data_IF_165356646345
#
_entry.id   IF_165356646345
#
_cell.length_a   1.000
_cell.length_b   1.000
_cell.length_c   1.000
_cell.angle_alpha   90.00
_cell.angle_beta   90.00
_cell.angle_gamma   90.00
#
_symmetry.space_group_name_H-M   'P 1'
#
loop_
_entity.id
_entity.type
_entity.pdbx_description
1 polymer ?
#
# COMPACT_ATOMS: atom_id res chain seq x y z
N UNK A 1 -8.64 18.39 10.05
CA UNK A 1 -9.61 18.41 11.24
C UNK A 1 -10.45 19.73 11.58
N UNK A 2 -9.80 20.48 11.13
CA UNK A 2 -10.44 22.02 11.60
C UNK A 2 -11.72 22.44 11.01
N UNK A 3 -11.94 21.74 9.87
CA UNK A 3 -13.03 22.73 8.93
C UNK A 3 -14.35 21.33 9.65
N UNK A 4 -14.53 20.67 9.78
CA UNK A 4 -15.25 19.63 10.14
C UNK A 4 -15.67 20.20 11.95
N UNK A 5 -14.74 20.33 12.80
CA UNK A 5 -15.06 20.62 13.80
C UNK A 5 -15.55 22.31 14.07
N UNK A 6 -15.18 22.85 13.28
CA UNK A 6 -15.61 24.13 12.99
C UNK A 6 -17.42 24.43 13.21
N UNK A 7 -17.59 23.56 11.54
CA UNK A 7 -19.04 23.43 11.12
C UNK A 7 -19.74 22.39 11.96
N UNK A 8 -19.53 21.86 12.75
CA UNK A 8 -19.63 20.73 13.67
C UNK A 8 -20.10 19.25 12.48
N UNK A 9 -19.58 19.82 11.34
CA UNK A 9 -19.74 18.16 10.50
C UNK A 9 -18.84 16.87 10.80
N UNK A 10 -19.80 15.80 10.96
CA UNK A 10 -18.86 14.34 11.04
C UNK A 10 -17.61 14.66 10.07
N UNK A 11 -16.76 14.06 10.36
CA UNK A 11 -15.07 13.81 9.08
C UNK A 11 -14.72 12.75 9.54
N UNK A 12 -14.86 11.65 8.68
CA UNK A 12 -13.88 10.58 9.29
C UNK A 12 -12.35 10.55 8.11
N UNK A 13 -11.46 10.61 8.33
CA UNK A 13 -9.95 11.00 7.92
C UNK A 13 -9.47 9.23 7.65
N UNK A 14 -8.83 9.00 6.04
CA UNK A 14 -8.37 7.82 6.06
C UNK A 14 -6.88 7.65 5.58
N UNK A 15 -6.26 7.41 6.25
CA UNK A 15 -4.74 7.65 5.76
C UNK A 15 -4.34 6.25 4.69
N UNK A 16 -4.04 6.45 3.63
CA UNK A 16 -3.78 5.69 2.62
C UNK A 16 -2.42 5.34 2.74
N UNK A 17 -2.12 3.61 2.93
CA UNK A 17 -0.91 3.47 2.51
C UNK A 17 -0.21 3.34 1.09
N UNK A 18 0.65 2.92 0.56
CA UNK A 18 1.19 2.53 -0.76
C UNK A 18 0.34 2.06 -1.75
N UNK A 19 -0.84 2.70 -2.58
CA UNK A 19 -1.96 2.52 -3.05
C UNK A 19 -1.47 1.02 -4.36
N UNK A 20 -2.17 0.22 -4.90
CA UNK A 20 -1.86 -0.53 -5.91
C UNK A 20 -3.35 -0.87 -6.68
N UNK A 21 -3.40 -1.66 -7.81
CA UNK A 21 -4.64 -1.90 -8.36
C UNK A 21 -4.26 -3.22 -9.09
N UNK A 22 -5.26 -3.68 -10.15
CA UNK A 22 -5.07 -4.58 -11.19
C UNK A 22 -4.51 -3.89 -12.43
N UNK A 23 -4.10 -2.32 -12.76
CA UNK A 23 -3.60 -1.96 -13.69
C UNK A 23 -2.21 -1.16 -13.26
N UNK A 24 -1.74 -1.24 -12.42
CA UNK A 24 -1.04 -0.08 -11.37
C UNK A 24 -0.08 -1.24 -10.03
N UNK A 25 0.78 -2.09 -10.39
CA UNK A 25 1.28 -2.74 -9.53
C UNK A 25 3.10 -3.15 -9.93
N UNK A 26 3.32 -4.13 -9.15
CA UNK A 26 4.59 -4.47 -9.57
C UNK A 26 4.56 -5.60 -10.85
N UNK A 27 3.76 -6.08 -11.14
CA UNK A 27 3.96 -6.99 -12.77
C UNK A 27 3.51 -6.18 -13.71
N UNK A 28 2.91 -4.94 -13.75
CA UNK A 28 2.44 -4.16 -14.98
C UNK A 28 4.04 -3.10 -15.01
N UNK A 29 4.33 -3.18 -13.82
CA UNK A 29 6.00 -2.46 -13.77
C UNK A 29 7.28 -2.70 -14.48
N UNK A 30 6.81 -4.49 -13.97
CA UNK A 30 8.02 -5.44 -14.57
C UNK A 30 7.83 -5.32 -16.25
N UNK A 31 6.68 -5.82 -16.47
CA UNK A 31 5.86 -5.43 -18.25
C UNK A 31 6.42 -4.32 -18.84
N UNK A 32 6.25 -3.26 -18.50
CA UNK A 32 6.61 -1.89 -18.18
C UNK A 32 8.41 -1.57 -18.74
N UNK A 33 9.16 -2.78 -18.88
CA UNK A 33 10.71 -2.65 -18.68
C UNK A 33 10.97 -1.74 -17.30
N UNK A 34 10.85 -2.33 -16.04
CA UNK A 34 11.63 -1.64 -14.88
C UNK A 34 13.49 -2.49 -14.81
N UNK A 35 13.88 -0.97 -15.08
CA UNK A 35 15.24 -1.95 -14.68
C UNK A 35 15.86 -1.99 -13.96
N UNK A 36 15.83 -1.46 -12.62
CA UNK A 36 15.98 -1.90 -11.47
C UNK A 36 15.62 -2.10 -10.32
N UNK A 37 15.83 -2.68 -9.30
CA UNK A 37 14.86 -2.50 -7.91
C UNK A 37 15.88 -2.24 -7.22
N UNK A 38 15.80 -1.81 -5.85
CA UNK A 38 16.19 -1.03 -4.93
C UNK A 38 16.17 -1.52 -3.57
N UNK A 39 17.24 -2.10 -3.28
CA UNK A 39 17.43 -3.08 -2.12
C UNK A 39 17.91 -1.98 -0.63
N UNK A 40 17.11 -1.84 0.14
CA UNK A 40 17.51 -1.52 1.47
C UNK A 40 16.98 -2.46 2.48
N UNK A 41 18.06 -2.81 3.82
CA UNK A 41 18.10 -3.68 4.39
C UNK A 41 16.88 -2.90 5.67
N UNK A 42 16.14 -3.77 6.17
CA UNK A 42 14.85 -3.94 7.36
C UNK A 42 13.82 -2.60 7.28
N UNK A 43 13.88 -1.66 5.37
CA UNK A 43 13.11 -1.21 5.24
C UNK A 43 12.21 -1.70 4.81
N UNK A 44 10.68 -1.55 5.01
CA UNK A 44 9.51 -1.81 5.10
C UNK A 44 8.51 -0.85 4.60
N UNK A 45 7.39 -1.29 3.46
CA UNK A 45 6.59 -0.38 2.48
C UNK A 45 5.04 -0.92 3.47
N UNK A 46 4.41 -0.26 3.74
CA UNK A 46 2.72 -0.89 3.63
C UNK A 46 2.18 -0.36 2.38
N UNK A 47 0.95 -1.52 2.24
CA UNK A 47 0.35 -1.14 0.88
C UNK A 47 -1.36 -1.35 1.42
N UNK A 48 -1.95 -0.98 0.33
CA UNK A 48 -3.57 -1.02 -0.19
C UNK A 48 -3.72 -1.35 -1.55
N UNK A 49 -4.62 -2.21 -1.57
CA UNK A 49 -5.71 -2.46 -3.19
C UNK A 49 -6.69 -1.52 -3.10
N UNK A 50 -6.66 -0.78 -4.34
CA UNK A 50 -7.88 0.23 -4.57
C UNK A 50 -9.27 -0.61 -4.16
N UNK A 51 -9.61 -1.73 -4.42
CA UNK A 51 -10.75 -2.27 -4.01
C UNK A 51 -11.09 -2.45 -2.83
N UNK A 52 -10.17 -2.37 -1.72
CA UNK A 52 -10.17 -2.58 -0.36
C UNK A 52 -10.30 -1.12 0.56
N UNK A 53 -9.72 -0.08 -0.44
CA UNK A 53 -10.41 1.32 0.21
C UNK A 53 -11.82 1.58 -0.25
N UNK A 54 -12.27 1.40 -1.53
CA UNK A 54 -13.59 1.27 -2.30
C UNK A 54 -14.52 0.85 -1.14
N UNK A 55 -14.09 -0.56 -1.07
CA UNK A 55 -15.26 -0.80 0.58
C UNK A 55 -15.33 -0.52 1.64
N UNK A 56 -13.50 -0.19 1.89
CA UNK A 56 -14.01 0.78 2.76
C UNK A 56 -14.50 1.94 3.78
N UNK A 57 -14.57 3.04 2.20
CA UNK A 57 -15.81 3.77 1.76
C UNK A 57 -16.75 3.82 1.64
N UNK A 58 -17.16 2.47 1.16
CA UNK A 58 -18.73 2.13 0.95
C UNK A 58 -19.25 1.53 2.57
N UNK A 59 -18.06 0.42 3.25
CA UNK A 59 -18.69 0.28 4.68
C UNK A 59 -18.79 1.78 5.35
N UNK A 60 -18.01 2.92 5.10
CA UNK A 60 -18.16 3.78 6.04
C UNK A 60 -19.50 4.86 5.51
N UNK A 61 -19.88 4.75 4.83
CA UNK A 61 -21.47 5.48 4.70
C UNK A 61 -22.42 4.54 5.44
N UNK A 62 -22.43 3.78 5.79
CA UNK A 62 -23.66 3.19 6.84
C UNK A 62 -23.03 2.79 8.36
N UNK A 63 -22.23 3.99 8.13
CA UNK A 63 -21.55 3.98 9.67
C UNK A 63 -21.88 5.27 10.34
N UNK A 64 -22.53 5.29 11.52
CA UNK A 64 -22.47 6.73 12.42
C UNK A 64 -20.85 7.45 12.41
N UNK A 65 -20.72 8.53 11.79
CA UNK A 65 -19.68 9.45 11.36
C UNK A 65 -19.47 9.51 12.71
N UNK A 66 -18.19 9.50 13.47
CA UNK A 66 -17.29 9.90 14.32
C UNK A 66 -16.14 10.99 13.82
N UNK A 67 -16.01 12.07 14.45
CA UNK A 67 -14.38 12.98 13.88
C UNK A 67 -13.32 11.44 14.19
N UNK A 68 -13.10 11.18 13.35
CA UNK A 68 -11.74 10.05 13.72
C UNK A 68 -11.26 9.41 12.30
N UNK A 69 -9.46 9.38 12.92
CA UNK A 69 -8.70 8.92 12.03
C UNK A 69 -8.72 7.34 11.85
N UNK A 70 -8.70 6.74 10.37
CA UNK A 70 -8.13 5.37 10.50
C UNK A 70 -7.19 5.02 9.39
N UNK A 71 -6.12 4.19 9.78
CA UNK A 71 -5.13 3.75 8.32
C UNK A 71 -5.61 2.39 7.97
N UNK A 72 -5.53 3.00 6.46
CA UNK A 72 -6.11 2.15 5.32
C UNK A 72 -4.31 1.05 4.79
N UNK A 73 -4.64 -0.07 5.48
CA UNK A 73 -3.61 -0.48 4.81
C UNK A 73 -3.95 -2.12 4.82
N UNK A 74 -3.09 -3.14 4.25
CA UNK A 74 -2.96 -4.94 3.90
C UNK A 74 -2.20 -5.18 5.34
N UNK A 75 -2.43 -6.41 5.74
CA UNK A 75 -1.94 -7.10 6.94
C UNK A 75 -0.30 -7.29 6.45
N UNK A 76 0.12 -7.10 5.36
CA UNK A 76 1.51 -7.81 5.22
C UNK A 76 2.78 -6.55 4.79
N UNK A 77 3.23 -5.67 5.36
CA UNK A 77 4.53 -4.97 5.39
C UNK A 77 5.23 -5.71 5.05
N UNK A 78 5.78 -5.53 3.47
CA UNK A 78 6.58 -5.70 2.96
C UNK A 78 8.16 -4.64 2.34
N UNK A 79 9.37 -5.71 2.42
CA UNK A 79 10.30 -4.72 1.23
C UNK A 79 10.18 -4.56 -0.13
N UNK A 80 10.35 -3.15 -0.75
CA UNK A 80 9.77 -3.52 -2.19
C UNK A 80 10.58 -4.84 -2.99
N UNK A 81 11.87 -5.10 -2.62
CA UNK A 81 12.25 -6.07 -3.30
C UNK A 81 11.78 -8.07 -2.94
N UNK A 82 11.16 -7.70 -2.02
CA UNK A 82 9.99 -8.58 -2.00
C UNK A 82 9.28 -8.84 -2.48
N UNK A 83 8.60 -8.03 -3.22
CA UNK A 83 7.31 -7.93 -3.72
C UNK A 83 7.81 -7.63 -5.09
N UNK A 84 8.74 -7.07 -5.67
CA UNK A 84 9.18 -7.59 -7.23
C UNK A 84 9.86 -9.24 -7.03
N UNK A 85 10.41 -9.83 -6.31
CA UNK A 85 10.83 -11.05 -6.36
C UNK A 85 9.71 -11.52 -6.47
N UNK A 86 8.29 -11.46 -5.82
CA UNK A 86 7.66 -12.40 -5.75
C UNK A 86 6.40 -12.12 -7.11
N UNK A 87 6.58 -11.16 -7.61
CA UNK A 87 6.13 -10.80 -9.04
C UNK A 87 6.37 -11.43 -9.84
N UNK A 88 8.26 -11.39 -9.92
CA UNK A 88 9.20 -12.05 -11.16
C UNK A 88 8.74 -13.83 -11.13
N UNK A 89 8.70 -14.12 -9.98
CA UNK A 89 8.06 -15.46 -9.83
C UNK A 89 6.78 -16.18 -10.43
N UNK A 90 5.77 -15.15 -10.36
CA UNK A 90 4.33 -15.27 -10.33
C UNK A 90 4.50 -15.00 -12.11
N UNK A 91 5.43 -14.46 -12.45
CA UNK A 91 4.91 -14.57 -13.89
C UNK A 91 6.24 -14.84 -15.05
N UNK A 92 6.74 -15.89 -14.36
CA UNK A 92 8.15 -16.13 -14.65
C UNK A 92 8.96 -15.16 -15.70
N UNK A 93 9.50 -13.95 -14.71
CA UNK A 93 10.10 -12.83 -15.36
C UNK A 93 11.46 -12.79 -14.51
N UNK A 94 12.27 -12.41 -15.63
CA UNK A 94 14.11 -12.21 -14.77
C UNK A 94 13.73 -11.01 -14.04
N UNK A 95 14.54 -11.01 -12.82
CA UNK A 95 14.82 -9.97 -11.97
C UNK A 95 15.11 -8.92 -12.16
N UNK A 96 15.15 -7.63 -12.07
CA UNK A 96 15.62 -6.36 -12.91
C UNK A 96 16.80 -6.21 -11.58
N UNK A 97 18.05 -5.70 -12.60
CA UNK A 97 19.09 -5.25 -11.54
C UNK A 97 19.00 -4.99 -10.18
N UNK A 98 19.35 -5.75 -9.26
CA UNK A 98 19.54 -5.03 -7.51
C UNK A 98 20.50 -4.07 -7.80
N UNK A 99 20.09 -2.83 -6.74
CA UNK A 99 20.80 -1.67 -6.80
C UNK A 99 21.04 -1.29 -5.47
N UNK A 100 21.80 -1.07 -4.46
CA UNK A 100 21.67 -0.81 -3.16
C UNK A 100 20.93 0.80 -2.93
N UNK A 101 20.49 1.15 -1.98
CA UNK A 101 19.74 2.65 -1.54
C UNK A 101 21.37 3.58 -1.58
N UNK A 102 22.08 3.10 -0.97
CA UNK A 102 23.22 4.25 -1.12
C UNK A 102 23.99 4.42 -2.21
N UNK A 103 23.54 3.48 -3.58
CA UNK A 103 23.80 3.81 -5.23
C UNK A 103 23.02 5.02 -5.61
N UNK A 104 21.93 4.99 -4.99
CA UNK A 104 21.08 5.99 -5.25
C UNK A 104 21.40 7.77 -5.02
N UNK A 105 21.04 8.43 -6.37
CA UNK A 105 21.24 10.16 -6.26
C UNK A 105 20.28 10.89 -5.64
N UNK A 106 20.59 12.10 -5.26
CA UNK A 106 19.65 12.70 -4.43
C UNK A 106 18.75 12.90 -5.28
N UNK A 107 17.30 12.93 -4.99
CA UNK A 107 16.33 12.72 -5.44
C UNK A 107 15.11 12.29 -5.02
N UNK A 108 14.05 12.22 -5.65
CA UNK A 108 12.34 11.77 -5.05
C UNK A 108 12.53 10.28 -4.83
N UNK A 109 13.03 9.76 -5.39
CA UNK A 109 13.09 8.03 -5.11
C UNK A 109 14.13 8.08 -4.14
N UNK A 110 14.96 8.32 -3.69
CA UNK A 110 15.65 8.68 -2.95
C UNK A 110 15.13 8.79 -1.33
N UNK A 111 14.61 9.88 -1.48
CA UNK A 111 13.55 10.38 -0.27
C UNK A 111 12.05 9.47 0.05
N UNK A 112 11.91 8.81 -0.96
CA UNK A 112 11.05 7.68 -0.96
C UNK A 112 11.31 6.35 0.09
N UNK A 113 12.36 6.40 0.22
CA UNK A 113 13.29 5.31 1.14
C UNK A 113 13.77 5.85 2.38
N UNK A 114 13.45 7.14 1.97
CA UNK A 114 13.88 7.60 4.15
C UNK A 114 12.96 7.13 5.05
N UNK A 115 11.53 7.09 4.74
CA UNK A 115 10.36 6.02 5.57
C UNK A 115 10.44 5.04 5.80
N UNK A 116 10.57 4.13 6.93
CA UNK A 116 10.08 2.64 6.85
C UNK A 116 8.58 2.67 7.54
N UNK A 117 7.56 1.83 7.34
CA UNK A 117 6.80 2.06 8.08
C UNK A 117 5.84 0.89 7.51
N UNK A 118 5.01 0.32 8.95
CA UNK A 118 4.90 -1.06 9.40
C UNK A 118 3.45 -0.30 9.93
N UNK A 119 2.23 -0.36 9.18
CA UNK A 119 1.13 0.72 9.42
C UNK A 119 0.18 -0.21 10.34
N UNK A 120 -0.31 -0.13 11.22
CA UNK A 120 -1.61 -1.24 11.55
C UNK A 120 -2.62 -0.40 11.09
N UNK A 121 -3.38 -2.02 10.56
CA UNK A 121 -4.74 -1.25 9.92
C UNK A 121 -5.87 -1.89 11.22
N UNK A 122 -5.76 -2.36 12.31
CA UNK A 122 -6.48 -3.08 13.86
C UNK A 122 -7.42 -2.31 13.78
N UNK A 123 -7.05 -0.87 14.38
CA UNK A 123 -8.55 -0.06 14.67
C UNK A 123 -9.73 0.16 13.11
N UNK A 124 -9.13 -0.01 11.68
CA UNK A 124 -10.42 0.25 11.14
C UNK A 124 -10.74 -1.43 11.22
N UNK A 125 -10.13 -2.29 11.14
CA UNK A 125 -10.96 -3.80 10.68
C UNK A 125 -11.98 -3.80 11.84
N UNK A 126 -11.62 -3.64 13.28
CA UNK A 126 -12.45 -3.80 14.51
C UNK A 126 -13.52 -2.80 14.40
N UNK A 127 -13.58 -1.40 14.14
CA UNK A 127 -14.18 -0.57 13.78
C UNK A 127 -15.12 -1.36 13.00
N UNK A 128 -14.88 -1.44 11.79
CA UNK A 128 -15.93 -1.63 10.61
C UNK A 128 -15.84 -2.67 10.07
N UNK A 129 -15.66 -3.78 11.20
CA UNK A 129 -15.58 -5.21 10.80
C UNK A 129 -15.04 -5.52 9.86
N UNK A 130 -13.80 -4.72 8.84
CA UNK A 130 -13.63 -4.80 7.58
C UNK A 130 -12.68 -6.07 7.41
N UNK A 131 -13.10 -6.81 6.70
CA UNK A 131 -12.40 -8.13 6.35
C UNK A 131 -11.98 -7.74 4.74
N UNK A 132 -10.51 -7.60 4.43
CA UNK A 132 -9.88 -7.22 3.34
C UNK A 132 -10.08 -8.29 2.30
N UNK A 133 -10.35 -8.11 1.20
CA UNK A 133 -10.53 -8.57 -0.16
C UNK A 133 -9.14 -9.57 -0.54
N UNK A 134 -8.09 -7.99 -0.25
CA UNK A 134 -6.97 -8.65 -0.60
C UNK A 134 -5.96 -8.40 0.58
N UNK A 135 -6.05 -9.53 1.73
CA UNK A 135 -4.80 -9.27 2.96
C UNK A 135 -3.44 -9.32 2.65
N UNK A 136 -3.15 -9.20 1.62
CA UNK A 136 -1.78 -9.26 1.23
C UNK A 136 -1.24 -8.99 0.11
N UNK A 137 0.03 -8.49 -0.44
CA UNK A 137 -0.06 -7.96 -2.03
C UNK A 137 0.62 -9.29 -2.34
N UNK A 138 0.14 -10.64 -2.22
CA UNK A 138 0.55 -11.46 -2.28
C UNK A 138 -0.99 -11.95 -3.26
N UNK A 139 -2.16 -11.91 -2.48
CA UNK A 139 -3.19 -11.92 -3.38
C UNK A 139 -3.84 -11.22 -4.36
N UNK A 140 -3.64 -9.89 -4.02
CA UNK A 140 -3.87 -8.69 -4.87
C UNK A 140 -3.03 -8.79 -6.30
N UNK A 141 -1.87 -8.98 -6.02
CA UNK A 141 -0.72 -9.60 -7.13
C UNK A 141 -1.34 -10.59 -7.97
N UNK A 142 -1.77 -12.21 -7.66
CA UNK A 142 -2.41 -13.48 -8.36
C UNK A 142 -3.93 -12.71 -9.13
N UNK A 143 -4.46 -12.04 -8.90
CA UNK A 143 -5.41 -11.48 -10.34
C UNK A 143 -4.85 -11.05 -11.11
N UNK A 144 -3.65 -10.95 -11.65
CA UNK A 144 -3.17 -10.38 -12.71
C UNK A 144 -2.04 -11.20 -13.67
N UNK A 145 -2.43 -12.54 -13.45
CA UNK A 145 -1.75 -13.28 -13.75
C UNK A 145 -2.68 -13.92 -15.32
#
# INVERSE_FOLDING_TARGET
MSIGTKNSLPVQIFRLSGIYSDRYNAITRLRNDQKFVVEKKNHFFSRIHVKDIAQTLYLSLNKSLNNDIYNLSDDKPASNIEVVKYACNLINFELPKIISFDELEEGMLKDFYKDSKKVSNKKIKDKFKLKLIYPTYEEGLKVNI
#
